data_IF_266374065506
#
_entry.id   IF_266374065506
#
_cell.length_a   1.000
_cell.length_b   1.000
_cell.length_c   1.000
_cell.angle_alpha   90.00
_cell.angle_beta   90.00
_cell.angle_gamma   90.00
#
_symmetry.space_group_name_H-M   'P 1'
#
loop_
_entity.id
_entity.type
_entity.pdbx_description
1 polymer ?
#
# COMPACT_ATOMS: atom_id res chain seq x y z
N UNK A 1 10.70 -3.38 58.34
CA UNK A 1 9.93 -3.66 56.75
C UNK A 1 10.10 -2.63 56.28
N UNK A 2 10.54 -2.31 55.03
CA UNK A 2 10.30 -0.96 54.36
C UNK A 2 10.79 -1.04 53.17
N UNK A 3 9.32 -0.84 52.60
CA UNK A 3 9.07 -0.94 50.61
C UNK A 3 9.77 0.49 50.03
N UNK A 4 10.57 -0.22 49.08
CA UNK A 4 11.44 0.70 48.49
C UNK A 4 10.46 0.78 47.27
N UNK A 5 9.81 1.79 46.68
CA UNK A 5 8.96 2.21 45.40
C UNK A 5 9.81 2.34 44.49
N UNK A 6 10.41 1.58 43.30
CA UNK A 6 10.56 2.19 42.57
C UNK A 6 9.61 2.77 41.18
N UNK A 7 9.78 4.08 40.94
CA UNK A 7 9.36 5.09 40.18
C UNK A 7 10.23 4.52 38.74
N UNK A 8 9.22 4.09 37.73
CA UNK A 8 10.16 3.75 36.51
C UNK A 8 9.78 5.38 35.58
N UNK A 9 10.81 5.88 35.98
CA UNK A 9 10.72 7.12 34.77
C UNK A 9 10.55 6.69 33.12
N UNK A 10 9.60 7.13 32.52
CA UNK A 10 9.21 6.82 31.51
C UNK A 10 10.25 7.46 30.63
N UNK A 11 11.20 7.10 30.18
CA UNK A 11 12.41 7.73 29.41
C UNK A 11 11.56 7.69 27.78
N UNK A 12 10.90 9.12 27.70
CA UNK A 12 10.61 9.47 26.66
C UNK A 12 11.54 9.26 24.69
N UNK A 13 11.36 7.88 24.62
CA UNK A 13 12.75 7.69 23.34
C UNK A 13 12.04 8.90 22.12
N UNK A 14 13.37 9.75 21.95
CA UNK A 14 13.42 10.19 20.50
C UNK A 14 13.94 9.73 19.66
N UNK A 15 13.27 9.45 18.44
CA UNK A 15 14.50 9.01 17.29
C UNK A 15 15.30 10.09 16.71
N UNK A 16 16.51 9.64 16.87
CA UNK A 16 17.20 9.95 16.29
C UNK A 16 16.93 10.89 14.73
N UNK A 17 16.50 12.52 14.66
CA UNK A 17 16.81 13.09 13.24
C UNK A 17 17.47 12.44 12.54
N UNK A 18 17.94 11.66 10.90
CA UNK A 18 18.83 12.04 10.38
C UNK A 18 19.06 13.38 9.80
N UNK A 19 20.18 13.45 9.48
CA UNK A 19 20.09 14.86 8.67
C UNK A 19 19.88 14.97 7.50
N UNK A 20 18.93 16.01 6.93
CA UNK A 20 18.15 16.35 5.52
C UNK A 20 19.25 15.39 4.62
N UNK A 21 20.51 15.45 3.98
CA UNK A 21 21.08 15.07 3.28
C UNK A 21 21.28 13.56 3.33
N UNK A 22 21.68 13.15 4.50
CA UNK A 22 21.66 11.70 5.03
C UNK A 22 20.38 10.95 3.99
N UNK A 23 19.24 11.39 4.76
CA UNK A 23 17.75 10.72 4.07
C UNK A 23 17.76 11.08 2.68
N UNK A 24 18.50 12.07 1.95
CA UNK A 24 18.09 12.27 0.71
C UNK A 24 19.00 11.14 -0.45
N UNK A 25 20.29 11.17 0.19
CA UNK A 25 21.23 10.35 -0.23
C UNK A 25 20.58 8.82 0.07
N UNK A 26 20.12 8.38 0.62
CA UNK A 26 19.80 7.13 1.12
C UNK A 26 18.90 6.81 -0.09
N UNK A 27 17.62 7.78 0.02
CA UNK A 27 17.13 7.66 -0.88
C UNK A 27 17.69 7.71 -2.21
N UNK A 28 18.30 8.26 -2.75
CA UNK A 28 18.73 7.92 -4.16
C UNK A 28 19.70 6.84 -4.33
N UNK A 29 20.09 6.08 -3.30
CA UNK A 29 21.12 5.13 -3.08
C UNK A 29 20.15 3.91 -3.33
N UNK A 30 18.93 4.04 -2.55
CA UNK A 30 17.78 3.03 -2.60
C UNK A 30 17.68 2.69 -4.48
N UNK A 31 17.54 4.39 -4.83
CA UNK A 31 17.20 4.34 -6.48
C UNK A 31 17.73 3.66 -7.34
N UNK A 32 19.26 3.61 -7.46
CA UNK A 32 20.40 2.54 -8.00
C UNK A 32 20.36 1.38 -7.61
N UNK A 33 19.90 0.58 -6.64
CA UNK A 33 19.71 -0.75 -6.61
C UNK A 33 19.11 -1.43 -7.81
N UNK A 34 19.21 -2.76 -8.84
CA UNK A 34 18.61 -3.61 -9.72
C UNK A 34 17.54 -3.78 -8.96
N UNK A 35 16.38 -3.74 -10.12
CA UNK A 35 15.00 -4.75 -9.43
C UNK A 35 14.60 -5.24 -10.87
N UNK A 36 15.44 -5.62 -11.80
CA UNK A 36 14.79 -6.52 -12.94
C UNK A 36 15.61 -7.27 -13.40
N UNK A 37 15.29 -8.00 -13.62
CA UNK A 37 16.07 -9.61 -14.51
C UNK A 37 15.56 -9.68 -15.36
N UNK A 38 16.84 -9.79 -16.52
CA UNK A 38 16.54 -9.71 -18.17
C UNK A 38 15.93 -11.31 -18.42
N UNK A 39 15.97 -12.37 -17.26
CA UNK A 39 15.20 -13.53 -17.81
C UNK A 39 14.20 -13.60 -17.57
N UNK A 40 13.50 -14.71 -18.52
CA UNK A 40 12.29 -14.58 -19.14
C UNK A 40 11.46 -15.52 -17.72
N UNK A 41 10.57 -14.32 -17.03
CA UNK A 41 9.23 -15.39 -16.34
C UNK A 41 8.97 -16.29 -16.52
N UNK A 42 9.81 -17.92 -15.77
CA UNK A 42 9.70 -19.41 -16.55
C UNK A 42 9.68 -20.29 -15.31
N UNK A 43 8.73 -21.03 -14.84
CA UNK A 43 8.69 -21.64 -13.81
C UNK A 43 8.67 -20.80 -12.53
N UNK A 44 9.29 -21.36 -11.24
CA UNK A 44 9.15 -20.52 -9.91
C UNK A 44 10.12 -19.80 -9.68
N UNK A 45 10.30 -18.74 -9.36
CA UNK A 45 11.41 -18.13 -8.71
C UNK A 45 12.59 -18.73 -7.62
N UNK A 46 13.69 -18.91 -7.41
CA UNK A 46 14.92 -19.27 -7.16
C UNK A 46 14.60 -18.78 -5.38
N UNK A 47 15.06 -19.37 -4.60
CA UNK A 47 14.10 -18.91 -3.13
C UNK A 47 15.50 -18.78 -1.90
N UNK A 48 16.30 -18.59 -2.54
CA UNK A 48 17.53 -18.53 -1.74
C UNK A 48 17.64 -16.86 -0.93
N UNK A 49 17.91 -16.62 -0.03
CA UNK A 49 18.09 -15.73 0.81
C UNK A 49 18.89 -14.55 0.44
N UNK A 50 19.63 -14.60 -0.64
CA UNK A 50 20.32 -13.68 -1.49
C UNK A 50 19.12 -12.64 -2.41
N UNK A 51 18.11 -13.97 -2.95
CA UNK A 51 17.07 -13.33 -3.91
C UNK A 51 16.30 -12.60 -2.81
N UNK A 52 16.05 -12.44 -1.85
CA UNK A 52 14.52 -11.95 -0.93
C UNK A 52 15.27 -10.81 -1.07
N UNK A 53 16.59 -10.92 -0.86
CA UNK A 53 17.86 -9.84 -0.20
C UNK A 53 17.55 -8.99 -1.00
N UNK A 54 17.51 -9.03 -2.61
CA UNK A 54 17.75 -8.46 -3.89
C UNK A 54 16.95 -8.52 -4.38
N UNK A 55 15.10 -8.54 -4.22
CA UNK A 55 14.03 -9.20 -5.10
C UNK A 55 14.40 -8.66 -7.04
N UNK A 56 14.53 -9.54 -7.76
CA UNK A 56 14.30 -8.76 -9.30
C UNK A 56 13.13 -9.35 -9.97
N UNK A 57 12.43 -8.48 -10.52
CA UNK A 57 11.01 -9.13 -11.44
C UNK A 57 11.81 -8.99 -12.79
N UNK A 58 11.29 -10.82 -13.08
CA UNK A 58 11.99 -11.46 -14.12
C UNK A 58 11.21 -11.03 -14.98
N UNK A 59 11.38 -10.95 -16.53
CA UNK A 59 10.85 -10.22 -17.68
C UNK A 59 9.40 -11.21 -18.19
N UNK A 60 8.52 -10.23 -18.48
CA UNK A 60 7.74 -11.27 -19.27
C UNK A 60 7.96 -11.44 -20.68
N UNK A 61 7.81 -13.00 -21.18
CA UNK A 61 7.72 -13.32 -22.62
C UNK A 61 6.48 -12.96 -23.26
N UNK A 62 6.94 -11.55 -24.14
CA UNK A 62 5.97 -10.94 -24.32
C UNK A 62 5.96 -11.51 -26.28
N UNK A 63 5.41 -12.29 -26.77
CA UNK A 63 5.42 -13.24 -28.25
C UNK A 63 4.36 -12.71 -29.02
N UNK A 64 2.79 -12.20 -28.62
CA UNK A 64 1.90 -11.84 -29.12
C UNK A 64 1.97 -10.00 -29.77
N UNK A 65 1.27 -9.58 -29.82
CA UNK A 65 1.28 -8.01 -29.69
C UNK A 65 0.51 -7.93 -28.62
N UNK A 66 0.08 -6.16 -27.80
CA UNK A 66 -0.59 -6.07 -27.05
C UNK A 66 -2.02 -5.04 -28.01
N UNK A 67 -2.97 -6.24 -27.30
CA UNK A 67 -4.44 -5.14 -28.03
C UNK A 67 -5.04 -4.38 -26.80
N UNK A 68 -5.30 -2.74 -26.91
CA UNK A 68 -5.60 -2.43 -25.87
C UNK A 68 -6.97 -2.44 -26.04
N UNK A 69 -7.91 -2.88 -24.55
CA UNK A 69 -8.98 -2.91 -24.65
C UNK A 69 -9.90 -1.77 -24.11
N UNK A 70 -9.55 -1.75 -22.78
CA UNK A 70 -10.31 -0.61 -21.91
C UNK A 70 -9.07 -0.04 -21.15
N UNK A 71 -9.23 1.17 -20.83
CA UNK A 71 -8.77 2.27 -20.06
C UNK A 71 -8.88 1.73 -18.53
N UNK A 72 -8.69 1.05 -17.37
CA UNK A 72 -9.04 0.47 -15.92
C UNK A 72 -9.16 2.18 -15.39
N UNK A 73 -8.06 2.73 -15.56
CA UNK A 73 -7.80 3.83 -14.44
C UNK A 73 -6.61 4.33 -14.53
N UNK A 74 -6.20 5.88 -13.69
CA UNK A 74 -4.50 5.91 -13.39
C UNK A 74 -4.43 6.93 -12.37
N UNK A 75 -3.72 6.90 -11.49
CA UNK A 75 -3.24 7.38 -10.54
C UNK A 75 -1.56 8.02 -10.32
N UNK A 76 -1.50 8.25 -9.07
CA UNK A 76 0.38 8.51 -8.48
C UNK A 76 1.31 7.96 -9.65
N UNK A 77 1.07 7.09 -9.58
CA UNK A 77 2.59 6.16 -9.91
C UNK A 77 2.09 5.37 -11.77
N UNK A 78 1.16 5.21 -11.95
CA UNK A 78 0.99 4.78 -13.37
C UNK A 78 -0.41 4.75 -13.92
N UNK A 79 -1.00 4.62 -15.31
CA UNK A 79 -2.09 3.72 -15.58
C UNK A 79 -1.91 2.33 -15.99
N UNK A 80 -3.87 2.10 -16.00
CA UNK A 80 -3.61 0.64 -16.19
C UNK A 80 -4.61 0.11 -17.56
N UNK A 81 -4.62 -0.49 -17.83
CA UNK A 81 -5.78 -1.01 -19.01
C UNK A 81 -5.94 -2.69 -19.05
N UNK A 82 -7.25 -3.15 -19.23
CA UNK A 82 -7.41 -4.00 -19.68
C UNK A 82 -6.92 -4.52 -21.48
N UNK A 83 -6.04 -5.59 -21.37
CA UNK A 83 -5.48 -5.90 -22.41
C UNK A 83 -5.50 -7.55 -22.96
N UNK A 84 -5.63 -7.77 -24.59
CA UNK A 84 -5.81 -8.76 -24.73
C UNK A 84 -4.04 -9.15 -25.04
N UNK A 85 -3.20 -10.58 -25.03
CA UNK A 85 -2.27 -11.04 -25.42
C UNK A 85 -2.15 -11.86 -25.55
N UNK A 86 -2.66 -12.89 -26.83
CA UNK A 86 -2.60 -13.78 -27.47
C UNK A 86 -4.19 -14.22 -27.02
N UNK A 87 -4.67 -15.32 -26.81
CA UNK A 87 -6.28 -15.56 -26.03
C UNK A 87 -6.31 -15.09 -24.89
N UNK A 88 -5.46 -14.43 -24.07
CA UNK A 88 -5.14 -14.15 -22.77
C UNK A 88 -6.13 -12.68 -22.26
N UNK A 89 -6.88 -12.51 -21.76
CA UNK A 89 -7.20 -11.05 -21.19
C UNK A 89 -6.33 -10.86 -20.04
N UNK A 90 -5.62 -9.77 -19.97
CA UNK A 90 -4.68 -9.48 -18.79
C UNK A 90 -5.39 -7.75 -18.44
N UNK A 91 -4.06 -7.82 -17.66
CA UNK A 91 -4.01 -6.01 -16.88
C UNK A 91 -2.81 -5.48 -17.25
N UNK A 92 -2.51 -4.55 -17.87
CA UNK A 92 -0.91 -3.97 -18.22
C UNK A 92 -0.78 -2.52 -17.64
N UNK A 93 0.20 -2.43 -16.16
CA UNK A 93 0.40 -1.34 -15.82
C UNK A 93 1.28 -0.44 -15.97
N UNK A 94 1.48 0.64 -16.99
CA UNK A 94 2.47 1.73 -17.24
C UNK A 94 3.15 2.48 -16.45
N UNK A 95 3.99 2.68 -16.32
CA UNK A 95 4.71 3.84 -15.23
C UNK A 95 5.13 4.85 -15.70
N UNK A 96 4.41 5.98 -15.13
CA UNK A 96 4.66 7.53 -15.30
C UNK A 96 6.36 7.74 -15.58
N UNK A 97 7.16 7.26 -14.72
CA UNK A 97 8.43 7.33 -14.56
C UNK A 97 9.25 6.41 -14.99
N UNK A 98 9.98 6.54 -16.36
CA UNK A 98 10.83 5.93 -17.06
C UNK A 98 11.92 5.99 -16.37
N UNK A 99 12.71 7.01 -15.99
CA UNK A 99 14.13 7.01 -15.09
C UNK A 99 13.23 7.44 -13.37
N UNK A 100 14.53 7.06 -12.73
CA UNK A 100 14.40 7.39 -10.97
C UNK A 100 14.15 8.71 -10.98
N UNK A 101 12.82 8.83 -10.25
CA UNK A 101 12.56 10.87 -10.24
C UNK A 101 13.59 11.20 -9.13
N UNK A 102 13.74 12.72 -9.17
CA UNK A 102 14.51 13.62 -8.47
C UNK A 102 13.83 13.28 -7.12
N UNK A 103 14.97 13.94 -5.78
CA UNK A 103 14.31 14.21 -4.26
C UNK A 103 14.04 12.99 -3.72
N UNK A 104 13.41 13.10 -2.78
CA UNK A 104 12.88 11.45 -1.89
C UNK A 104 11.69 10.83 -2.34
N UNK A 105 11.07 11.01 -3.32
CA UNK A 105 10.21 10.95 -4.02
C UNK A 105 10.42 8.94 -3.94
N UNK A 106 9.74 7.88 -3.72
CA UNK A 106 10.07 6.93 -4.53
C UNK A 106 10.03 6.37 -5.92
N UNK A 107 10.38 5.53 -6.21
CA UNK A 107 10.59 5.18 -7.63
C UNK A 107 9.62 4.12 -7.68
N UNK A 108 7.71 4.45 -8.77
CA UNK A 108 7.02 3.31 -8.22
C UNK A 108 7.34 2.18 -8.93
N UNK A 109 7.72 2.13 -10.34
CA UNK A 109 8.35 0.51 -10.57
C UNK A 109 9.38 0.13 -10.03
N UNK A 110 10.24 0.59 -9.30
CA UNK A 110 11.56 0.04 -8.74
C UNK A 110 10.47 -0.85 -7.12
N UNK A 111 9.78 -0.09 -6.86
CA UNK A 111 8.76 -0.52 -5.42
C UNK A 111 8.46 -1.53 -6.07
N UNK A 112 7.66 -1.78 -6.83
CA UNK A 112 6.44 -2.59 -7.47
C UNK A 112 7.07 -3.67 -8.22
N UNK A 113 8.18 -3.69 -9.05
CA UNK A 113 9.09 -4.98 -9.40
C UNK A 113 9.43 -5.72 -7.75
N UNK A 114 9.67 -4.89 -7.12
CA UNK A 114 10.78 -5.71 -6.08
C UNK A 114 9.59 -6.28 -5.03
N UNK A 115 8.11 -5.87 -5.04
CA UNK A 115 7.06 -6.50 -4.39
C UNK A 115 6.55 -7.24 -4.86
N UNK A 116 6.59 -7.32 -6.41
CA UNK A 116 5.85 -8.37 -7.00
C UNK A 116 6.47 -9.55 -7.10
N UNK A 117 8.58 -9.44 -6.85
CA UNK A 117 9.18 -10.44 -7.06
C UNK A 117 9.16 -11.52 -5.52
N UNK A 118 8.58 -10.22 -4.89
CA UNK A 118 8.86 -10.62 -2.61
C UNK A 118 7.94 -11.68 -3.03
N UNK A 119 6.53 -11.65 -3.55
CA UNK A 119 5.24 -12.33 -3.28
C UNK A 119 5.46 -13.79 -3.58
N UNK A 120 5.78 -13.84 -5.22
CA UNK A 120 5.91 -14.66 -6.51
C UNK A 120 7.19 -15.86 -5.11
N UNK A 121 8.21 -14.90 -4.93
CA UNK A 121 9.30 -15.88 -3.70
C UNK A 121 8.27 -16.23 -2.47
N UNK A 122 7.41 -15.68 -1.67
CA UNK A 122 6.65 -15.77 -1.00
C UNK A 122 6.05 -17.19 -1.45
N UNK A 123 5.09 -17.56 -2.19
CA UNK A 123 4.18 -18.07 -2.88
C UNK A 123 4.70 -19.51 -3.28
N UNK A 124 5.74 -19.43 -3.91
CA UNK A 124 6.84 -20.28 -4.13
C UNK A 124 7.05 -21.33 -3.13
N UNK A 125 7.94 -20.60 -2.09
CA UNK A 125 8.18 -20.88 -0.84
C UNK A 125 7.28 -21.84 0.41
N UNK A 126 6.01 -21.31 0.39
CA UNK A 126 4.86 -21.41 0.76
C UNK A 126 4.72 -23.23 0.20
N UNK A 127 4.66 -23.35 -0.88
CA UNK A 127 4.20 -24.93 -1.74
C UNK A 127 5.01 -25.60 -1.60
N UNK A 128 6.15 -25.48 -0.68
CA UNK A 128 7.80 -26.26 -0.55
C UNK A 128 7.03 -27.25 0.87
N UNK A 129 5.99 -26.63 1.88
CA UNK A 129 5.78 -26.94 3.25
C UNK A 129 5.35 -25.98 4.10
N UNK A 130 5.26 -26.00 5.38
CA UNK A 130 4.96 -25.15 6.32
C UNK A 130 5.43 -24.21 6.82
N UNK A 131 5.77 -22.41 6.31
CA UNK A 131 6.63 -21.76 7.32
C UNK A 131 6.39 -21.31 8.76
N UNK A 132 7.13 -21.12 9.87
CA UNK A 132 6.93 -20.62 11.02
C UNK A 132 6.98 -19.69 11.05
N UNK A 133 6.91 -18.55 11.71
CA UNK A 133 7.12 -17.25 11.65
C UNK A 133 6.95 -16.56 12.61
N UNK A 134 7.70 -15.55 13.38
CA UNK A 134 7.02 -14.62 14.79
C UNK A 134 6.04 -14.33 14.57
N UNK A 135 4.88 -14.58 15.76
CA UNK A 135 3.39 -14.15 15.60
C UNK A 135 3.05 -12.39 15.78
N UNK A 136 4.20 -12.07 16.73
CA UNK A 136 4.47 -10.63 16.57
C UNK A 136 5.65 -10.03 16.44
N UNK A 137 6.02 -9.79 15.00
CA UNK A 137 7.01 -8.68 14.49
C UNK A 137 6.52 -7.59 15.16
N UNK A 138 7.96 -6.77 15.53
CA UNK A 138 7.91 -5.76 16.41
C UNK A 138 8.93 -4.12 16.21
N UNK A 139 9.78 -4.93 15.18
CA UNK A 139 10.93 -4.42 14.82
C UNK A 139 11.46 -4.66 13.30
N UNK A 140 12.01 -3.80 12.48
CA UNK A 140 12.85 -3.76 10.88
C UNK A 140 13.69 -5.80 11.22
N UNK A 141 14.49 -5.99 12.57
CA UNK A 141 14.79 -6.80 12.38
C UNK A 141 13.85 -8.22 12.16
N UNK A 142 12.60 -8.07 13.28
CA UNK A 142 11.78 -9.08 13.45
C UNK A 142 11.16 -9.29 11.82
N UNK A 143 10.62 -7.98 11.47
CA UNK A 143 10.27 -7.88 9.50
C UNK A 143 11.14 -8.66 8.68
N UNK A 144 12.73 -8.35 9.18
CA UNK A 144 13.72 -9.19 8.06
C UNK A 144 13.95 -11.12 8.30
N UNK A 145 13.71 -11.43 9.79
CA UNK A 145 13.58 -12.24 9.85
C UNK A 145 12.66 -13.64 9.72
N UNK A 146 11.68 -12.74 10.24
CA UNK A 146 10.44 -13.43 9.04
C UNK A 146 10.47 -13.36 7.83
N UNK A 147 10.70 -12.51 7.30
CA UNK A 147 11.11 -12.35 5.36
C UNK A 147 11.79 -13.76 5.15
N UNK A 148 13.37 -13.40 5.57
CA UNK A 148 14.03 -14.63 5.74
C UNK A 148 13.37 -16.25 6.26
N UNK A 149 12.20 -16.46 7.08
CA UNK A 149 11.78 -17.80 7.04
C UNK A 149 11.13 -17.86 5.77
N UNK A 150 11.16 -17.81 4.81
CA UNK A 150 10.44 -17.49 3.64
C UNK A 150 11.87 -18.31 2.59
N UNK A 151 13.04 -17.96 2.96
CA UNK A 151 14.02 -18.77 2.03
C UNK A 151 14.51 -19.94 2.33
N UNK A 152 15.16 -20.17 1.55
CA UNK A 152 15.30 -22.04 1.46
C UNK A 152 16.49 -22.20 2.92
N UNK A 153 17.40 -21.32 2.97
CA UNK A 153 17.92 -21.59 4.34
C UNK A 153 16.92 -21.14 5.72
N UNK A 154 15.77 -20.05 5.85
CA UNK A 154 15.34 -19.83 6.93
C UNK A 154 13.95 -21.10 6.79
N UNK A 155 13.52 -21.84 5.76
CA UNK A 155 12.87 -22.75 6.09
C UNK A 155 13.79 -24.03 6.48
N UNK A 156 14.53 -24.44 5.92
CA UNK A 156 15.66 -25.62 6.61
C UNK A 156 16.14 -25.51 8.01
N UNK A 157 16.22 -23.90 8.41
CA UNK A 157 16.59 -23.61 9.62
C UNK A 157 14.92 -23.75 10.85
N UNK A 158 14.07 -23.41 10.82
CA UNK A 158 12.85 -23.36 11.24
C UNK A 158 13.27 -22.76 12.30
N UNK A 159 13.51 -21.67 12.42
CA UNK A 159 13.80 -20.60 13.88
C UNK A 159 13.04 -19.87 14.57
N UNK A 160 11.41 -20.68 14.36
CA UNK A 160 10.53 -20.21 14.66
C UNK A 160 9.72 -21.26 15.30
N UNK A 161 9.91 -22.29 14.65
CA UNK A 161 9.21 -23.39 15.00
C UNK A 161 8.89 -24.03 16.34
N UNK A 162 9.74 -23.60 17.08
CA UNK A 162 9.48 -23.87 19.06
C UNK A 162 9.01 -22.74 19.84
N UNK A 163 8.94 -21.28 19.55
CA UNK A 163 8.62 -20.11 19.75
C UNK A 163 6.85 -20.64 20.26
N UNK A 164 6.77 -19.96 21.51
CA UNK A 164 5.63 -20.17 21.34
C UNK A 164 4.25 -19.44 20.81
N UNK A 165 3.19 -19.53 20.33
CA UNK A 165 2.43 -19.05 19.79
C UNK A 165 2.90 -18.99 17.90
N UNK A 166 4.10 -19.52 17.09
CA UNK A 166 4.52 -19.66 16.45
C UNK A 166 2.94 -19.53 15.47
N UNK A 167 3.64 -18.66 13.93
CA UNK A 167 2.68 -18.97 13.17
C UNK A 167 3.16 -20.12 12.52
N UNK A 168 2.25 -21.17 12.40
CA UNK A 168 2.70 -22.20 10.85
C UNK A 168 1.64 -21.47 9.91
N UNK A 169 2.51 -20.98 9.16
CA UNK A 169 2.09 -20.39 7.34
C UNK A 169 2.03 -21.37 6.30
N UNK A 170 1.15 -22.12 5.95
CA UNK A 170 0.26 -23.33 5.31
C UNK A 170 -0.06 -22.92 4.39
N UNK A 171 -0.87 -22.25 4.38
CA UNK A 171 -1.82 -21.45 3.21
C UNK A 171 -1.44 -20.03 2.89
N UNK A 172 -1.25 -19.42 1.44
CA UNK A 172 -0.93 -18.25 0.88
C UNK A 172 -2.51 -17.60 1.11
N UNK A 173 -3.02 -16.70 0.74
CA UNK A 173 -4.17 -15.75 0.31
C UNK A 173 -4.08 -16.26 -1.00
N UNK A 174 -5.22 -15.29 -1.59
CA UNK A 174 -5.27 -15.05 -2.94
C UNK A 174 -4.39 -13.55 -3.44
N UNK A 175 -3.44 -13.63 -3.94
CA UNK A 175 -2.66 -12.56 -4.44
C UNK A 175 -2.24 -12.67 -6.07
N UNK A 176 -2.84 -11.81 -6.38
CA UNK A 176 -2.99 -11.71 -7.70
C UNK A 176 -1.57 -12.13 -8.66
N UNK A 177 -1.44 -12.63 -9.57
CA UNK A 177 -0.66 -13.30 -10.26
C UNK A 177 -0.11 -12.07 -11.23
N UNK A 178 1.21 -11.91 -11.02
CA UNK A 178 2.48 -11.04 -11.82
C UNK A 178 2.81 -11.88 -13.33
N UNK A 179 2.81 -11.56 -14.29
CA UNK A 179 3.40 -12.28 -15.50
C UNK A 179 5.10 -11.56 -15.82
N UNK A 180 4.94 -10.61 -15.24
CA UNK A 180 6.73 -10.04 -15.21
C UNK A 180 6.94 -8.39 -15.85
N UNK A 181 7.92 -8.28 -16.13
CA UNK A 181 8.08 -6.49 -16.51
C UNK A 181 8.36 -6.48 -18.09
N UNK A 182 7.66 -5.76 -18.83
CA UNK A 182 7.95 -5.33 -20.25
C UNK A 182 7.96 -3.90 -20.55
N UNK A 183 8.69 -3.87 -21.65
CA UNK A 183 8.59 -2.16 -21.85
C UNK A 183 7.63 -1.53 -23.55
N UNK A 184 7.31 -1.04 -22.99
CA UNK A 184 6.27 -0.38 -24.04
C UNK A 184 6.25 0.88 -24.61
N UNK A 185 6.13 1.10 -26.49
CA UNK A 185 6.40 2.22 -27.00
C UNK A 185 5.67 3.50 -26.53
N UNK A 186 5.90 4.78 -25.79
CA UNK A 186 5.16 6.02 -25.53
C UNK A 186 4.82 6.38 -26.89
N UNK A 187 4.86 5.93 -28.43
CA UNK A 187 4.70 6.50 -29.50
C UNK A 187 3.06 5.29 -30.04
N UNK A 188 3.44 4.62 -29.61
CA UNK A 188 2.06 3.58 -29.75
C UNK A 188 0.94 3.81 -28.52
N UNK A 189 0.97 3.77 -26.97
CA UNK A 189 0.50 4.33 -26.49
C UNK A 189 -0.58 5.68 -26.62
N UNK A 190 0.89 6.74 -27.45
CA UNK A 190 0.36 7.86 -28.33
C UNK A 190 -0.54 8.37 -29.15
N UNK A 191 -0.41 6.71 -30.05
CA UNK A 191 -1.06 6.43 -31.18
C UNK A 191 -2.25 6.19 -31.25
N UNK A 192 -3.23 5.06 -29.73
CA UNK A 192 -3.84 4.53 -29.63
C UNK A 192 -5.27 5.73 -29.58
N UNK A 193 -6.43 5.10 -29.67
CA UNK A 193 -8.14 5.83 -30.00
C UNK A 193 -7.98 6.66 -28.60
N UNK A 194 -8.99 7.44 -28.56
CA UNK A 194 -8.86 8.45 -27.59
C UNK A 194 -9.70 8.07 -26.32
N UNK A 195 -10.52 6.88 -26.25
CA UNK A 195 -10.91 6.46 -24.90
C UNK A 195 -9.47 5.87 -24.57
N UNK A 196 -8.50 5.38 -24.80
CA UNK A 196 -7.28 4.14 -24.47
C UNK A 196 -6.11 5.14 -24.58
N UNK A 197 -5.88 6.30 -25.14
CA UNK A 197 -5.08 7.23 -24.93
C UNK A 197 -4.82 7.61 -23.64
N UNK A 198 -3.35 7.69 -22.92
CA UNK A 198 -2.70 8.07 -21.75
C UNK A 198 -3.28 9.46 -21.92
N UNK A 199 -4.26 9.95 -20.46
CA UNK A 199 -4.22 11.68 -20.57
C UNK A 199 -2.97 12.29 -20.08
N UNK A 200 -2.81 13.82 -20.38
CA UNK A 200 -2.01 14.61 -19.55
C UNK A 200 -3.15 14.97 -18.35
N UNK A 201 -2.43 14.76 -17.30
CA UNK A 201 -3.17 14.99 -15.94
C UNK A 201 -2.08 15.67 -15.07
N UNK A 202 -2.46 16.43 -14.22
CA UNK A 202 -1.74 17.07 -12.84
C UNK A 202 -2.33 16.07 -11.61
N UNK A 203 -1.52 15.87 -10.53
CA UNK A 203 -1.90 14.43 -10.00
C UNK A 203 -0.78 15.23 -8.65
N UNK A 204 -1.28 15.49 -7.31
CA UNK A 204 -0.91 16.06 -6.39
C UNK A 204 0.55 17.05 -6.83
N UNK A 205 0.33 18.25 -7.41
CA UNK A 205 1.00 19.13 -8.06
C UNK A 205 1.98 18.71 -9.70
N UNK A 206 2.36 17.25 -9.54
CA UNK A 206 3.05 16.63 -10.78
C UNK A 206 2.17 16.73 -12.05
N UNK A 207 2.52 17.08 -13.08
CA UNK A 207 2.00 16.84 -14.02
C UNK A 207 3.11 15.22 -15.34
N UNK A 208 1.70 14.71 -15.07
CA UNK A 208 1.87 13.27 -15.62
C UNK A 208 1.47 13.27 -17.03
N UNK A 209 2.28 12.68 -17.57
CA UNK A 209 1.95 12.66 -19.26
C UNK A 209 3.15 11.58 -20.29
N UNK A 210 2.27 10.32 -20.74
CA UNK A 210 3.26 9.88 -21.46
C UNK A 210 3.59 10.69 -22.91
N UNK A 211 5.24 10.55 -22.87
CA UNK A 211 5.50 10.57 -24.41
C UNK A 211 5.98 10.18 -25.49
N UNK A 212 5.81 10.41 -26.55
CA UNK A 212 5.58 9.49 -27.92
C UNK A 212 7.44 9.56 -28.24
N UNK A 213 8.41 9.72 -27.88
CA UNK A 213 9.64 9.74 -28.04
C UNK A 213 10.35 8.60 -27.05
N UNK A 214 9.46 8.41 -25.91
CA UNK A 214 10.03 7.28 -25.21
C UNK A 214 9.85 5.74 -24.53
N UNK A 215 10.32 5.15 -23.94
CA UNK A 215 9.87 4.06 -23.65
C UNK A 215 9.23 3.93 -22.26
N UNK A 216 8.23 3.33 -21.97
CA UNK A 216 7.83 2.96 -20.42
C UNK A 216 7.94 2.01 -19.75
N UNK A 217 8.71 1.61 -18.63
CA UNK A 217 8.41 0.09 -18.39
C UNK A 217 6.72 0.11 -17.57
N UNK A 218 6.60 -1.10 -18.17
CA UNK A 218 5.37 -1.93 -17.66
C UNK A 218 5.38 -3.42 -17.29
N UNK A 219 4.52 -3.72 -16.06
CA UNK A 219 3.93 -5.18 -16.06
C UNK A 219 2.74 -5.30 -16.06
N UNK A 220 2.95 -6.81 -16.77
CA UNK A 220 1.98 -7.82 -17.09
C UNK A 220 1.36 -7.93 -16.24
N UNK A 221 -0.05 -8.16 -15.52
CA UNK A 221 -1.11 -9.17 -14.41
C UNK A 221 -2.01 -9.48 -14.65
N UNK A 222 -2.46 -10.35 -14.42
CA UNK A 222 -3.62 -10.97 -13.92
C UNK A 222 -4.75 -9.96 -14.16
N UNK A 223 -5.86 -9.92 -14.73
CA UNK A 223 -7.08 -8.96 -14.42
C UNK A 223 -7.67 -9.42 -13.75
N UNK A 224 -8.20 -8.64 -12.78
CA UNK A 224 -9.28 -8.78 -11.44
C UNK A 224 -10.24 -7.88 -11.98
N UNK A 225 -11.68 -9.06 -12.31
CA UNK A 225 -12.97 -8.16 -12.13
C UNK A 225 -13.22 -7.43 -11.05
N UNK A 226 -14.27 -6.07 -11.28
CA UNK A 226 -15.31 -5.70 -10.42
C UNK A 226 -16.09 -6.84 -9.38
N UNK A 227 -15.78 -7.05 -8.10
CA UNK A 227 -16.70 -7.69 -7.65
C UNK A 227 -16.63 -7.13 -6.15
N UNK A 228 -17.85 -7.67 -5.30
CA UNK A 228 -18.00 -7.29 -3.92
C UNK A 228 -17.02 -7.46 -2.83
N UNK A 229 -16.28 -6.80 -2.21
CA UNK A 229 -14.94 -6.66 -1.50
C UNK A 229 -15.50 -7.58 -0.65
N UNK A 230 -14.78 -8.85 0.13
CA UNK A 230 -15.03 -9.45 1.57
C UNK A 230 -13.86 -9.07 2.60
N UNK A 231 -14.44 -8.90 3.69
CA UNK A 231 -13.41 -8.20 5.11
C UNK A 231 -12.17 -9.57 4.66
N UNK A 232 -12.58 -10.84 4.81
CA UNK A 232 -11.80 -11.90 5.13
C UNK A 232 -11.08 -12.48 3.91
N UNK A 233 -10.97 -11.84 2.79
CA UNK A 233 -9.59 -11.95 1.98
C UNK A 233 -8.91 -10.94 1.97
N UNK A 234 -9.26 -9.32 2.47
CA UNK A 234 -8.28 -8.31 2.35
C UNK A 234 -7.79 -8.59 3.60
N UNK A 235 -8.33 -9.11 4.93
CA UNK A 235 -8.10 -9.24 6.30
C UNK A 235 -6.56 -10.42 6.04
N UNK A 236 -7.23 -11.36 5.30
CA UNK A 236 -5.58 -12.66 5.27
C UNK A 236 -4.72 -12.22 4.21
N UNK A 237 -4.98 -11.33 3.41
CA UNK A 237 -3.62 -10.81 2.56
C UNK A 237 -3.64 -9.50 3.37
N UNK A 238 -3.49 -8.77 3.97
CA UNK A 238 -3.37 -7.70 5.59
C UNK A 238 -2.08 -8.63 6.60
N UNK A 239 -2.63 -9.97 6.78
CA UNK A 239 -2.27 -10.67 7.95
C UNK A 239 -1.11 -11.34 7.30
N UNK A 240 -0.91 -11.61 6.11
CA UNK A 240 0.37 -12.38 5.34
C UNK A 240 2.01 -10.89 4.78
N UNK A 241 0.85 -10.03 4.64
CA UNK A 241 2.30 -8.64 4.60
C UNK A 241 2.29 -8.29 5.71
N UNK A 242 1.56 -8.10 7.01
CA UNK A 242 1.80 -7.64 7.78
C UNK A 242 3.44 -8.76 8.97
N UNK A 243 3.06 -9.75 8.69
CA UNK A 243 4.18 -11.17 9.16
C UNK A 243 4.99 -11.65 8.29
N UNK A 244 5.12 -11.43 6.65
CA UNK A 244 6.18 -11.53 5.79
C UNK A 244 6.97 -9.73 5.93
N UNK A 245 6.89 -9.12 7.34
CA UNK A 245 7.80 -7.53 7.19
C UNK A 245 7.00 -6.80 6.07
N UNK A 246 6.09 -6.77 5.61
CA UNK A 246 5.56 -5.34 4.46
C UNK A 246 4.93 -4.77 5.81
N UNK A 247 5.09 -3.15 5.37
CA UNK A 247 4.18 -2.31 6.05
C UNK A 247 3.51 -1.92 5.02
N UNK A 248 2.22 -1.29 5.04
CA UNK A 248 1.04 -0.75 3.96
C UNK A 248 1.38 1.19 3.65
N UNK A 249 1.26 1.65 3.10
CA UNK A 249 0.78 2.94 3.05
C UNK A 249 -0.57 2.86 3.39
N UNK A 250 -1.36 4.09 3.64
CA UNK A 250 -3.11 4.26 3.97
C UNK A 250 -3.72 3.54 2.68
N UNK A 251 -4.48 2.10 2.96
CA UNK A 251 -5.36 1.47 1.93
C UNK A 251 -6.12 2.51 1.41
N UNK A 252 -6.22 2.27 0.06
CA UNK A 252 -6.94 2.93 -1.15
C UNK A 252 -8.37 2.23 -1.27
N UNK A 253 -9.27 1.51 -1.25
CA UNK A 253 -10.20 1.18 -1.54
C UNK A 253 -10.06 0.41 -2.83
N UNK A 254 -10.17 1.53 -3.63
CA UNK A 254 -9.83 1.51 -5.17
C UNK A 254 -8.84 0.63 -5.75
N UNK A 255 -7.39 0.31 -4.76
CA UNK A 255 -6.89 -0.68 -5.29
C UNK A 255 -6.75 -2.37 -4.79
N UNK A 256 -8.56 -2.25 -4.50
CA UNK A 256 -8.57 -3.64 -4.01
C UNK A 256 -9.88 -4.48 -5.12
N UNK A 257 -9.77 -5.57 -5.66
CA UNK A 257 -10.32 -5.69 -6.48
C UNK A 257 -11.01 -7.58 -6.33
N UNK A 258 -12.10 -7.47 -7.76
CA UNK A 258 -12.53 -8.80 -7.30
C UNK A 258 -12.95 -8.91 -5.91
N UNK A 259 -13.08 -10.49 -5.15
CA UNK A 259 -13.22 -10.81 -3.27
C UNK A 259 -12.36 -10.03 -2.53
N UNK A 260 -11.29 -8.94 -2.69
CA UNK A 260 -10.83 -8.34 -1.97
C UNK A 260 -9.24 -8.41 -2.50
N UNK A 261 -8.30 -8.83 -3.86
CA UNK A 261 -7.41 -8.70 -3.58
C UNK A 261 -6.98 -7.17 -4.09
N UNK A 262 -5.45 -6.96 -3.59
CA UNK A 262 -4.51 -6.11 -3.53
C UNK A 262 -3.90 -5.86 -5.06
N UNK A 263 -4.55 -4.94 -5.73
CA UNK A 263 -4.37 -4.53 -7.17
C UNK A 263 -3.14 -3.56 -7.64
N UNK A 264 -2.80 -2.50 -6.72
CA UNK A 264 -1.69 -2.09 -6.73
C UNK A 264 -0.58 -2.43 -5.35
N UNK A 265 0.66 -2.89 -5.78
CA UNK A 265 1.69 -3.36 -5.09
C UNK A 265 2.62 -2.46 -4.63
N UNK A 266 2.84 -1.04 -5.27
CA UNK A 266 3.44 0.10 -4.76
C UNK A 266 2.43 0.91 -3.29
N UNK A 267 1.72 0.41 -3.28
CA UNK A 267 1.17 0.57 -1.59
C UNK A 267 1.82 -0.50 -0.72
N UNK A 268 2.37 -1.51 -1.17
CA UNK A 268 3.48 -2.09 -0.14
C UNK A 268 4.63 -1.77 0.39
N UNK A 269 4.97 -1.36 0.99
CA UNK A 269 6.70 -1.28 1.38
C UNK A 269 7.17 -2.50 2.13
N UNK A 270 8.58 -2.69 1.41
CA UNK A 270 9.12 -4.22 1.74
C UNK A 270 10.28 -3.97 2.61
N UNK A 271 10.65 -4.74 4.00
CA UNK A 271 11.86 -4.72 4.27
C UNK A 271 13.25 -3.35 3.88
N UNK A 272 13.14 -3.89 2.52
CA UNK A 272 14.36 -3.03 1.64
C UNK A 272 14.40 -1.46 1.49
N UNK A 273 12.86 -1.06 1.78
CA UNK A 273 12.33 0.39 0.84
C UNK A 273 12.87 0.89 1.93
N UNK A 274 12.38 1.03 3.20
CA UNK A 274 13.03 1.78 4.13
C UNK A 274 13.65 1.32 5.78
N UNK A 275 14.61 1.63 6.40
CA UNK A 275 15.14 1.32 7.72
C UNK A 275 14.16 2.17 8.73
N UNK A 276 13.74 3.41 7.68
CA UNK A 276 13.69 4.86 9.03
C UNK A 276 11.78 4.88 9.07
N UNK A 277 10.88 4.37 8.20
CA UNK A 277 10.01 4.61 7.85
C UNK A 277 9.27 3.61 8.95
N UNK A 278 9.90 2.56 9.15
CA UNK A 278 9.89 1.27 9.80
C UNK A 278 9.61 1.77 11.52
N UNK A 279 9.94 2.50 11.97
CA UNK A 279 9.78 3.43 13.12
C UNK A 279 8.62 4.46 13.26
N UNK A 280 8.29 4.53 12.36
CA UNK A 280 7.00 5.58 12.63
C UNK A 280 5.74 5.18 11.87
N UNK A 281 5.82 4.06 10.98
CA UNK A 281 4.68 3.05 10.42
C UNK A 281 4.10 1.85 10.76
N UNK A 282 5.02 1.48 11.73
CA UNK A 282 4.71 0.17 12.76
C UNK A 282 3.67 0.63 13.19
N UNK A 283 2.12 0.22 13.14
CA UNK A 283 1.12 -0.70 13.01
C UNK A 283 0.40 -1.66 14.07
N UNK A 284 0.76 -0.84 15.65
CA UNK A 284 0.21 -2.14 16.27
C UNK A 284 -1.31 -1.46 16.51
N UNK A 285 -2.36 -1.13 16.20
CA UNK A 285 -3.40 -0.19 16.34
C UNK A 285 -4.23 -0.35 15.03
N UNK A 286 -3.87 -0.36 14.14
CA UNK A 286 -4.56 -0.44 12.79
C UNK A 286 -5.21 -1.86 12.22
N UNK A 287 -4.53 -3.03 12.37
CA UNK A 287 -5.25 -4.06 11.95
C UNK A 287 -6.23 -5.01 13.04
N UNK A 288 -6.20 -4.52 14.31
CA UNK A 288 -6.57 -5.10 14.87
C UNK A 288 -7.73 -4.30 15.46
N UNK A 289 -8.12 -3.40 14.46
CA UNK A 289 -9.24 -2.51 14.45
C UNK A 289 -10.62 -3.22 13.55
N UNK A 290 -10.01 -3.50 12.78
CA UNK A 290 -10.53 -4.36 11.62
C UNK A 290 -11.36 -5.86 12.29
N UNK A 291 -10.75 -6.02 13.13
CA UNK A 291 -11.36 -7.46 13.24
C UNK A 291 -12.66 -8.21 14.81
N UNK A 292 -13.29 -6.71 14.84
CA UNK A 292 -14.41 -6.17 15.89
C UNK A 292 -15.57 -5.69 15.89
N UNK A 293 -16.21 -5.69 14.73
CA UNK A 293 -17.71 -5.72 14.33
C UNK A 293 -18.23 -7.12 13.78
N UNK A 294 -19.56 -6.95 14.26
CA UNK A 294 -20.30 -8.83 14.16
C UNK A 294 -20.91 -9.01 12.94
N UNK A 295 -20.52 -8.21 12.46
CA UNK A 295 -21.47 -8.32 10.56
C UNK A 295 -20.69 -8.35 8.99
N UNK A 296 -20.57 -9.10 9.14
CA UNK A 296 -19.33 -9.41 7.87
C UNK A 296 -19.82 -8.59 6.54
N UNK A 297 -20.29 -7.69 6.47
CA UNK A 297 -19.76 -6.80 5.25
C UNK A 297 -19.10 -4.92 5.43
N UNK A 298 -18.14 -5.19 4.47
CA UNK A 298 -17.37 -3.69 4.52
C UNK A 298 -18.43 -2.59 4.31
N UNK A 299 -19.08 -1.97 5.21
CA UNK A 299 -20.03 -0.97 5.28
C UNK A 299 -19.24 -0.23 4.96
N UNK A 300 -19.49 1.03 4.14
CA UNK A 300 -18.74 2.29 3.97
C UNK A 300 -18.59 2.93 5.45
N UNK A 301 -19.29 3.40 5.66
CA UNK A 301 -18.95 3.48 7.23
C UNK A 301 -18.03 3.33 8.00
N UNK A 302 -17.38 1.52 7.98
CA UNK A 302 -16.21 0.99 8.43
C UNK A 302 -14.87 1.22 7.42
N UNK A 303 -14.90 1.76 6.35
CA UNK A 303 -14.14 2.26 5.76
C UNK A 303 -14.09 4.01 6.04
N UNK A 304 -15.06 4.78 5.90
CA UNK A 304 -15.36 6.05 6.27
C UNK A 304 -14.27 6.85 7.72
N UNK A 305 -14.89 4.97 8.92
CA UNK A 305 -14.20 5.31 10.13
C UNK A 305 -12.64 5.15 9.76
N UNK A 306 -12.35 3.92 9.28
CA UNK A 306 -11.00 3.91 9.54
C UNK A 306 -9.86 5.17 8.49
N UNK A 307 -10.41 5.44 7.12
CA UNK A 307 -9.68 6.64 6.92
C UNK A 307 -9.96 7.99 7.68
N UNK A 308 -10.62 7.95 8.51
CA UNK A 308 -10.70 9.19 9.30
C UNK A 308 -10.04 9.08 10.62
N UNK A 309 -10.35 7.79 10.82
CA UNK A 309 -8.71 7.31 11.67
C UNK A 309 -7.36 7.63 11.29
N UNK A 310 -7.75 7.60 10.28
CA UNK A 310 -5.78 7.61 9.42
C UNK A 310 -5.95 9.20 9.33
N UNK A 311 -6.66 9.78 8.64
CA UNK A 311 -6.75 10.91 8.66
C UNK A 311 -6.52 12.32 9.86
N UNK A 312 -6.97 11.55 10.69
CA UNK A 312 -6.44 11.94 12.46
C UNK A 312 -5.22 11.77 12.67
N UNK A 313 -4.85 10.29 12.62
CA UNK A 313 -3.40 10.16 13.13
C UNK A 313 -2.57 11.07 12.32
N UNK A 314 -2.66 11.44 11.02
CA UNK A 314 -2.13 12.62 10.08
C UNK A 314 -1.71 13.98 11.07
N UNK A 315 -3.17 14.27 11.51
CA UNK A 315 -3.47 15.97 12.01
C UNK A 315 -2.34 16.09 13.39
N UNK A 316 -2.61 14.52 13.80
CA UNK A 316 -1.51 14.58 15.16
C UNK A 316 -0.22 14.62 15.48
N UNK A 317 -0.19 13.84 14.59
CA UNK A 317 1.55 13.80 14.37
C UNK A 317 2.05 14.34 12.84
N UNK A 318 2.11 15.05 12.54
CA UNK A 318 2.47 16.03 11.24
C UNK A 318 3.95 15.71 10.69
N UNK A 319 4.40 15.92 11.96
CA UNK A 319 6.34 15.29 11.51
C UNK A 319 6.07 14.22 11.57
N UNK A 320 5.12 13.49 11.50
CA UNK A 320 5.33 11.73 10.41
C UNK A 320 5.02 12.13 8.75
N UNK A 321 4.46 13.20 8.26
CA UNK A 321 3.89 13.27 7.14
C UNK A 321 4.94 14.15 5.98
N UNK A 322 5.82 14.69 6.76
CA UNK A 322 6.39 16.07 6.16
C UNK A 322 7.48 15.47 5.39
N UNK A 323 7.58 14.20 4.97
CA UNK A 323 8.35 13.96 4.33
C UNK A 323 8.02 13.17 2.62
N UNK A 324 6.71 13.39 2.61
CA UNK A 324 5.88 12.63 1.54
C UNK A 324 5.22 14.20 1.04
N UNK A 325 5.74 15.62 1.37
CA UNK A 325 5.15 16.60 0.65
C UNK A 325 5.92 17.95 0.92
N UNK A 326 6.57 18.19 -0.22
CA UNK A 326 7.31 19.72 -0.53
C UNK A 326 6.53 20.63 -0.99
N UNK A 327 6.17 21.75 -0.31
CA UNK A 327 5.46 22.58 -1.00
C UNK A 327 6.89 23.75 -1.27
N UNK A 328 7.46 24.60 -1.48
CA UNK A 328 8.38 25.74 -0.84
C UNK A 328 7.51 27.23 -1.13
N UNK A 329 7.84 27.62 -0.23
CA UNK A 329 7.83 29.14 0.66
C UNK A 329 6.77 30.01 -0.32
N UNK A 330 5.94 31.12 0.82
CA UNK A 330 6.23 32.24 0.73
C UNK A 330 5.81 33.52 2.01
N UNK A 331 6.62 34.26 2.21
CA UNK A 331 6.46 34.88 3.50
C UNK A 331 5.25 35.69 3.67
N UNK A 332 4.69 35.38 4.46
CA UNK A 332 3.52 36.57 5.47
C UNK A 332 3.18 36.67 6.88
N UNK A 333 3.55 37.15 8.05
CA UNK A 333 3.08 37.01 9.50
C UNK A 333 1.77 37.76 9.11
N UNK A 334 0.77 37.81 10.11
CA UNK A 334 0.22 38.53 10.93
C UNK A 334 -0.10 37.74 12.40
N UNK A 335 0.25 38.45 13.89
CA UNK A 335 -0.41 38.47 14.48
C UNK A 335 -2.02 37.65 14.83
N UNK A 336 -1.97 36.58 15.27
CA UNK A 336 -3.28 36.43 16.46
C UNK A 336 -2.91 36.07 17.87
N UNK A 337 -2.77 37.61 18.52
CA UNK A 337 -2.86 38.00 20.01
C UNK A 337 -4.33 37.37 20.62
N UNK A 338 -4.02 36.20 21.69
CA UNK A 338 -5.37 36.04 22.11
C UNK A 338 -4.77 36.04 23.78
N UNK A 339 -5.55 37.04 24.56
CA UNK A 339 -5.00 37.20 25.71
C UNK A 339 -5.23 36.30 26.89
N UNK A 340 -4.82 36.02 27.47
CA UNK A 340 -5.51 34.90 28.69
C UNK A 340 -5.97 36.65 29.62
N UNK A 341 -7.18 35.73 30.52
CA UNK A 341 -7.27 35.85 31.42
C UNK A 341 -8.11 34.99 32.64
N UNK A 342 -7.54 34.80 33.76
CA UNK A 342 -7.77 33.96 34.65
C UNK A 342 -8.94 34.47 35.83
N UNK A 343 -10.22 33.38 36.10
CA UNK A 343 -10.98 33.35 37.41
C UNK A 343 -11.72 31.84 37.49
N UNK A 344 -11.21 31.08 38.66
CA UNK A 344 -12.87 30.33 38.79
C UNK A 344 -11.99 28.96 39.59
N UNK A 345 -12.44 29.02 40.76
CA UNK A 345 -11.72 28.60 41.75
C UNK A 345 -12.81 27.46 42.40
N UNK A 346 -12.22 26.17 42.58
CA UNK A 346 -12.87 24.84 42.84
C UNK A 346 -12.01 23.81 42.95
N UNK A 347 -12.12 23.35 44.51
CA UNK A 347 -11.20 22.05 44.80
C UNK A 347 -12.93 20.97 44.78
N UNK A 348 -12.35 19.84 43.88
CA UNK A 348 -12.40 18.48 44.54
C UNK A 348 -11.91 17.16 43.61
N UNK A 349 -11.27 16.43 44.36
CA UNK A 349 -10.67 15.19 43.31
C UNK A 349 -11.86 13.74 44.08
N UNK A 350 -11.74 13.40 42.05
CA UNK A 350 -11.34 12.00 42.20
C UNK A 350 -11.10 11.46 40.41
N UNK A 351 -10.32 10.17 41.06
CA UNK A 351 -10.06 9.52 39.87
C UNK A 351 -10.40 8.99 39.01
N UNK A 352 -11.53 8.85 38.30
CA UNK A 352 -11.97 8.05 36.99
C UNK A 352 -11.75 7.90 35.72
N UNK A 353 -11.42 6.82 35.19
CA UNK A 353 -10.85 6.69 33.45
C UNK A 353 -11.55 6.97 32.76
N UNK A 354 -10.81 8.08 31.51
CA UNK A 354 -10.81 7.52 30.06
C UNK A 354 -12.17 7.13 29.77
N UNK A 355 -12.95 7.22 29.16
CA UNK A 355 -13.81 6.81 27.94
C UNK A 355 -14.98 7.80 27.63
N UNK A 356 -14.69 8.91 26.79
CA UNK A 356 -16.23 9.50 26.58
C UNK A 356 -16.44 10.41 25.35
N UNK A 357 -14.97 10.18 23.99
CA UNK A 357 -15.05 10.75 22.94
C UNK A 357 -15.88 9.98 22.00
N UNK A 358 -16.02 7.98 21.99
CA UNK A 358 -16.20 7.95 20.67
C UNK A 358 -17.50 7.88 20.55
N UNK A 359 -18.58 8.00 21.88
CA UNK A 359 -20.02 7.51 21.88
C UNK A 359 -20.87 8.76 20.76
N UNK A 360 -20.35 10.20 20.79
CA UNK A 360 -20.63 11.48 20.97
C UNK A 360 -21.36 11.35 19.49
N UNK A 361 -20.08 11.13 18.70
CA UNK A 361 -19.95 10.82 17.19
C UNK A 361 -20.91 10.63 16.18
N UNK A 362 -20.84 8.89 16.98
CA UNK A 362 -22.00 7.91 16.92
C UNK A 362 -23.20 8.63 16.41
N UNK A 363 -23.81 9.24 17.45
CA UNK A 363 -25.33 9.63 17.61
C UNK A 363 -25.61 11.36 16.75
N UNK A 364 -24.71 11.72 16.49
CA UNK A 364 -24.62 12.64 15.60
C UNK A 364 -25.10 12.38 13.69
N UNK A 365 -24.47 11.35 13.72
CA UNK A 365 -24.21 10.59 12.48
C UNK A 365 -25.81 10.23 11.83
N UNK A 366 -27.08 10.03 13.01
CA UNK A 366 -27.81 8.76 12.25
C UNK A 366 -29.35 10.04 12.89
N UNK A 367 -29.37 11.45 12.15
CA UNK A 367 -30.23 12.55 12.45
C UNK A 367 -30.01 13.38 11.08
N UNK A 368 -28.78 12.75 9.91
CA UNK A 368 -29.00 13.62 9.01
C UNK A 368 -28.98 12.55 7.79
N UNK A 369 -30.05 11.63 7.42
CA UNK A 369 -30.81 10.85 6.35
C UNK A 369 -31.32 12.14 5.86
N UNK A 370 -30.68 12.49 4.81
CA UNK A 370 -31.32 13.56 3.67
C UNK A 370 -30.78 12.65 2.05
N UNK A 371 -32.05 12.31 1.78
CA UNK A 371 -32.58 11.13 0.84
C UNK A 371 -31.46 12.17 -0.52
N UNK A 372 -30.60 11.55 -1.08
CA UNK A 372 -29.99 11.89 -2.20
C UNK A 372 -30.61 10.81 -3.86
N UNK A 373 -31.52 10.80 -4.31
CA UNK A 373 -32.04 10.06 -5.78
C UNK A 373 -31.00 10.37 -6.32
N UNK A 374 -30.56 9.32 -7.23
CA UNK A 374 -29.82 9.33 -8.55
C UNK A 374 -30.83 9.96 -9.37
N UNK A 375 -30.88 10.72 -9.84
CA UNK A 375 -31.97 10.86 -11.43
C UNK A 375 -31.19 9.94 -12.40
N UNK A 376 -31.22 9.14 -12.84
CA UNK A 376 -31.28 8.11 -14.40
C UNK A 376 -31.98 8.89 -15.41
N UNK A 377 -31.57 9.57 -15.91
CA UNK A 377 -31.95 9.87 -17.45
C UNK A 377 -31.98 8.79 -17.75
N UNK A 378 -33.96 8.50 -18.56
CA UNK A 378 -34.17 7.46 -19.33
C UNK A 378 -34.81 8.25 -20.60
N UNK A 379 -33.85 8.93 -21.43
CA UNK A 379 -34.53 8.60 -22.89
C UNK A 379 -33.66 7.87 -24.09
N UNK A 380 -34.64 6.85 -24.82
CA UNK A 380 -34.69 6.15 -25.90
C UNK A 380 -35.99 5.70 -26.49
N UNK A 381 -36.41 6.56 -27.69
CA UNK A 381 -37.54 6.45 -28.62
C UNK A 381 -37.33 5.42 -29.13
N UNK A 382 -38.79 4.49 -28.74
CA UNK A 382 -39.18 3.03 -29.62
C UNK A 382 -38.99 3.24 -31.09
N UNK A 383 -38.45 2.01 -31.90
CA UNK A 383 -38.86 1.72 -33.41
C UNK A 383 -39.99 1.92 -33.27
N UNK A 384 -40.82 2.73 -34.37
CA UNK A 384 -42.04 2.41 -34.92
C UNK A 384 -42.09 1.92 -36.32
N UNK A 385 -42.33 0.72 -37.01
CA UNK A 385 -42.54 0.60 -38.33
C UNK A 385 -44.03 0.07 -38.76
N UNK A 386 -45.05 0.82 -39.74
CA UNK A 386 -46.18 1.06 -40.64
C UNK A 386 -46.34 2.03 -41.88
N UNK A 387 -46.65 1.08 -43.01
CA UNK A 387 -46.69 1.68 -44.19
C UNK A 387 -45.69 2.39 -45.08
#
# INVERSE_FOLDING_TARGET
MSRSGYMFARVQWVPPQPEKTDFEQRCQDAKKQPFLDQQLLRGPPACAWSNFSRPLLRKYDLQHEIEYKKRLGYGMDGIVWTVEIGDCTLALKVFWDNTAPEETRYWAVQRECQNAALLQMIQAASTAGPIYLQPEPKTHRDAVANLRAFSDEGRRKRTFQHLPNAVSYTSVPRLRECFGWVKVSGRELCGLGWDLRPPSVVLDGLSRKIRPAEEYYAIVYEFIPEEQLRVDVIQSQLDLFWLAGFCLVPMQLCNWKGPGVLVDLADLICPWHTPIVFCKCWWPHQVRSILYLPEGRVSNTIVATWQATSKQVRREQPSAVNILSNDPFSDGTPELVLRSNPRGSGKDGFDIAVLRSCSLVARAAERRVGVWECVTDRSSPVSDADE
#
